data_IF_386739366882
#
_entry.id   IF_386739366882
#
_cell.length_a   1.000
_cell.length_b   1.000
_cell.length_c   1.000
_cell.angle_alpha   90.00
_cell.angle_beta   90.00
_cell.angle_gamma   90.00
#
_symmetry.space_group_name_H-M   'P 1'
#
loop_
_entity.id
_entity.type
_entity.pdbx_description
1 polymer ?
#
# COMPACT_ATOMS: atom_id res chain seq x y z
N UNK A 1 4.49 19.39 2.00
CA UNK A 1 3.17 18.32 1.92
C UNK A 1 2.63 18.88 1.08
N UNK A 2 2.56 17.65 -0.20
CA UNK A 2 1.89 16.98 -1.60
C UNK A 2 0.58 16.11 -1.52
N UNK A 3 -0.34 16.78 -2.38
CA UNK A 3 -1.29 15.40 -2.74
C UNK A 3 -1.07 14.57 -2.56
N UNK A 4 0.38 14.35 -4.23
CA UNK A 4 0.97 12.84 -4.15
C UNK A 4 1.76 12.17 -3.35
N UNK A 5 2.10 13.04 -2.21
CA UNK A 5 2.80 12.08 -1.20
C UNK A 5 1.80 11.80 0.20
N UNK A 6 0.32 12.76 0.13
CA UNK A 6 -0.70 12.03 0.95
C UNK A 6 -1.66 10.75 0.67
N UNK A 7 -1.63 10.96 -0.92
CA UNK A 7 -2.74 10.24 -1.54
C UNK A 7 -2.22 9.23 -2.25
N UNK A 8 -2.94 8.20 -2.87
CA UNK A 8 -3.08 7.02 -3.68
C UNK A 8 -3.90 7.75 -4.69
N UNK A 9 -3.43 8.40 -6.35
CA UNK A 9 -4.18 8.37 -7.04
C UNK A 9 -4.48 7.57 -8.38
N UNK A 10 -5.85 7.43 -8.91
CA UNK A 10 -6.41 6.58 -9.65
C UNK A 10 -5.62 6.85 -10.78
N UNK A 11 -5.11 5.75 -11.66
CA UNK A 11 -4.42 5.34 -12.89
C UNK A 11 -3.69 4.53 -12.94
N UNK A 12 -2.52 4.60 -14.21
CA UNK A 12 -2.16 3.16 -14.68
C UNK A 12 -0.76 3.09 -13.68
N UNK A 13 -0.05 4.03 -12.53
CA UNK A 13 0.97 4.09 -11.62
C UNK A 13 0.32 3.80 -10.25
N UNK A 14 -0.07 2.60 -10.49
CA UNK A 14 -0.03 2.18 -8.59
C UNK A 14 0.97 3.32 -7.15
N UNK A 15 1.01 3.09 -6.22
CA UNK A 15 1.96 3.50 -4.95
C UNK A 15 2.28 2.35 -4.26
N UNK A 16 3.58 2.35 -4.40
CA UNK A 16 4.06 1.68 -3.62
C UNK A 16 4.47 1.66 -2.00
N UNK A 17 4.95 0.56 -1.30
CA UNK A 17 4.36 0.70 -0.26
C UNK A 17 5.57 -0.21 0.96
N UNK A 18 6.49 -0.11 1.38
CA UNK A 18 7.18 -0.84 2.42
C UNK A 18 6.55 -1.41 3.34
N UNK A 19 6.79 -2.55 3.97
CA UNK A 19 6.08 -3.03 5.36
C UNK A 19 6.89 -3.71 6.22
N UNK A 20 6.72 -4.12 7.66
CA UNK A 20 7.65 -5.07 8.17
C UNK A 20 7.03 -6.37 8.47
N UNK A 21 5.99 -6.80 7.36
CA UNK A 21 5.42 -8.24 7.48
C UNK A 21 6.58 -9.00 6.45
N UNK A 22 6.83 -10.00 7.67
CA UNK A 22 8.05 -10.85 6.97
C UNK A 22 7.88 -12.22 6.21
N UNK A 23 6.44 -12.58 6.04
CA UNK A 23 5.77 -13.65 5.63
C UNK A 23 4.77 -13.56 4.27
N UNK A 24 4.70 -14.46 4.07
CA UNK A 24 3.79 -14.26 2.49
C UNK A 24 2.29 -14.23 3.03
N UNK A 25 2.16 -14.91 4.20
CA UNK A 25 0.77 -15.12 4.69
C UNK A 25 0.30 -13.47 5.91
N UNK A 26 1.43 -12.92 5.93
CA UNK A 26 1.04 -11.51 6.72
C UNK A 26 0.71 -10.85 5.30
N UNK A 27 1.56 -10.61 4.17
CA UNK A 27 1.01 -10.16 3.53
C UNK A 27 -0.01 -10.05 2.62
N UNK A 28 -0.42 -11.69 2.62
CA UNK A 28 -2.28 -11.98 2.03
C UNK A 28 -2.85 -11.16 3.60
N UNK A 29 -2.88 -11.40 4.47
CA UNK A 29 -3.56 -10.81 5.38
C UNK A 29 -3.38 -9.05 5.25
N UNK A 30 -2.55 -8.18 4.94
CA UNK A 30 -2.61 -7.07 4.53
C UNK A 30 -2.81 -6.69 3.29
N UNK A 31 -3.02 -7.94 2.59
CA UNK A 31 -3.66 -7.32 0.93
C UNK A 31 -4.90 -7.31 1.33
N UNK A 32 -5.80 -8.51 2.04
CA UNK A 32 -7.08 -8.28 2.06
C UNK A 32 -7.86 -7.54 2.95
N UNK A 33 -7.11 -6.85 4.08
CA UNK A 33 -7.38 -5.77 4.47
C UNK A 33 -7.42 -4.35 3.86
N UNK A 34 -6.47 -4.02 3.03
CA UNK A 34 -6.78 -2.91 2.20
C UNK A 34 -7.76 -3.08 0.72
N UNK A 35 -7.95 -3.98 0.26
CA UNK A 35 -8.77 -4.37 -0.62
C UNK A 35 -10.51 -4.27 -0.17
N UNK A 36 -10.49 -4.42 0.94
CA UNK A 36 -12.02 -3.83 1.74
C UNK A 36 -11.87 -2.14 1.64
N UNK A 37 -10.83 -1.58 1.15
CA UNK A 37 -11.08 0.19 1.53
C UNK A 37 -11.88 0.54 -0.04
N UNK A 38 -12.93 1.28 0.23
CA UNK A 38 -13.43 1.87 -1.11
C UNK A 38 -12.40 3.04 -1.87
N UNK A 39 -12.78 2.30 -3.49
CA UNK A 39 -11.40 3.12 -3.89
C UNK A 39 -10.27 2.34 -4.77
N UNK A 40 -9.74 1.38 -3.75
CA UNK A 40 -9.31 0.31 -4.19
C UNK A 40 -9.50 -0.56 -5.23
N UNK A 41 -8.75 -0.67 -5.88
CA UNK A 41 -8.94 -1.65 -7.66
C UNK A 41 -8.16 -2.65 -7.69
N UNK A 42 -6.73 -3.00 -6.80
CA UNK A 42 -5.83 -3.90 -6.92
C UNK A 42 -4.98 -3.72 -5.42
N UNK A 43 -4.41 -4.73 -5.10
CA UNK A 43 -2.94 -4.86 -4.27
C UNK A 43 -1.93 -5.90 -4.81
N UNK A 44 -0.92 -5.56 -5.65
CA UNK A 44 0.13 -6.35 -6.20
C UNK A 44 1.09 -6.81 -4.68
N UNK A 45 1.53 -7.53 -4.51
CA UNK A 45 2.54 -7.98 -3.66
C UNK A 45 3.73 -8.23 -3.75
N UNK A 46 5.04 -7.76 -3.64
CA UNK A 46 6.45 -7.83 -4.24
C UNK A 46 7.41 -8.60 -2.93
N UNK A 47 7.52 -9.67 -3.36
CA UNK A 47 8.14 -10.74 -2.32
C UNK A 47 9.75 -11.00 -2.62
N UNK A 48 9.87 -10.37 -4.08
CA UNK A 48 11.57 -10.73 -4.51
C UNK A 48 12.37 -9.71 -3.44
N UNK A 49 12.17 -9.03 -2.78
CA UNK A 49 12.98 -8.16 -2.26
C UNK A 49 12.99 -7.66 -0.52
N UNK A 50 13.80 -7.80 0.13
CA UNK A 50 14.11 -7.14 1.54
C UNK A 50 14.18 -5.52 1.85
N UNK A 51 13.49 -5.09 2.64
CA UNK A 51 12.05 -4.61 3.15
C UNK A 51 11.46 -5.54 1.96
N UNK A 52 9.95 -5.86 2.32
CA UNK A 52 8.85 -7.31 1.57
C UNK A 52 7.99 -5.47 1.33
N UNK A 53 7.40 -5.46 -0.23
CA UNK A 53 6.85 -4.47 -0.64
C UNK A 53 5.74 -5.08 -1.11
N UNK A 54 4.46 -3.92 -1.16
CA UNK A 54 3.19 -4.03 -2.45
C UNK A 54 2.72 -2.20 -2.59
N UNK A 55 2.17 -2.56 -3.81
CA UNK A 55 1.87 -1.72 -4.80
C UNK A 55 0.23 -1.89 -4.49
N UNK A 56 -0.16 -0.14 -4.65
CA UNK A 56 -1.75 -0.05 -4.44
C UNK A 56 -2.30 0.88 -5.90
N UNK A 57 -3.36 0.06 -6.22
CA UNK A 57 -3.91 0.24 -7.58
C UNK A 57 -5.15 0.68 -7.05
N UNK A 58 -5.95 1.97 -7.25
CA UNK A 58 -6.62 2.61 -7.52
C UNK A 58 -7.36 3.32 -8.49
N UNK A 59 -9.19 3.24 -8.34
CA UNK A 59 -9.63 3.92 -9.55
C UNK A 59 -10.75 4.62 -8.53
N UNK A 60 -10.70 5.33 -7.31
CA UNK A 60 -10.55 6.73 -6.89
C UNK A 60 -9.03 7.38 -6.29
N UNK A 61 -9.26 8.54 -5.45
CA UNK A 61 -8.47 8.90 -4.80
C UNK A 61 -8.63 8.10 -3.26
N UNK A 62 -7.80 8.15 -2.73
CA UNK A 62 -7.84 6.83 -1.53
C UNK A 62 -6.45 7.58 -0.62
N UNK A 63 -6.53 7.81 0.54
CA UNK A 63 -5.66 8.81 1.64
C UNK A 63 -4.83 7.76 1.22
N UNK A 64 -3.38 8.05 1.59
CA UNK A 64 -1.93 7.04 2.32
C UNK A 64 -2.31 6.72 3.86
N UNK A 65 -3.15 7.58 4.18
CA UNK A 65 -3.41 7.34 5.92
C UNK A 65 -4.68 6.00 5.91
N UNK A 66 -5.29 6.47 5.44
CA UNK A 66 -6.43 5.11 5.42
C UNK A 66 -5.58 3.51 5.26
N UNK A 67 -4.71 3.88 4.07
CA UNK A 67 -4.42 2.13 3.73
C UNK A 67 -3.27 2.24 5.14
N UNK A 68 -2.69 2.81 5.91
CA UNK A 68 -1.69 2.71 6.88
C UNK A 68 -3.07 2.50 8.10
N UNK A 69 -3.87 2.97 8.19
CA UNK A 69 -4.85 2.72 9.34
C UNK A 69 -5.35 1.18 9.14
N UNK A 70 -5.60 0.75 7.90
CA UNK A 70 -6.26 -0.46 7.67
C UNK A 70 -5.22 -1.35 7.88
N UNK A 71 -3.69 -0.80 7.38
CA UNK A 71 -2.49 -1.89 7.32
C UNK A 71 -2.20 -2.24 8.69
N UNK A 72 -2.18 -1.00 10.15
CA UNK A 72 -2.36 -1.10 11.52
C UNK A 72 -3.43 -2.05 12.05
N UNK A 73 -4.52 -2.02 11.73
CA UNK A 73 -5.41 -2.82 12.04
C UNK A 73 -5.47 -4.78 11.82
N UNK A 74 -4.13 -5.10 11.03
CA UNK A 74 -3.93 -6.17 11.22
C UNK A 74 -2.71 -6.55 11.78
N UNK A 75 -2.12 -5.37 12.10
CA UNK A 75 -0.93 -6.01 13.55
C UNK A 75 0.50 -5.39 12.63
N UNK A 76 0.09 -4.50 11.42
CA UNK A 76 1.72 -4.12 10.88
C UNK A 76 1.56 -3.05 10.46
N UNK A 77 2.98 -2.63 10.37
CA UNK A 77 3.01 -1.25 9.67
C UNK A 77 3.74 -0.98 8.27
N UNK A 78 3.25 0.43 7.42
CA UNK A 78 3.55 0.64 6.23
C UNK A 78 4.12 1.81 5.95
N UNK A 79 4.93 2.10 5.07
CA UNK A 79 5.73 3.49 4.88
C UNK A 79 5.42 3.72 3.13
N UNK A 80 5.08 4.50 2.72
CA UNK A 80 4.83 4.78 1.51
C UNK A 80 6.39 5.02 0.85
N UNK A 81 6.41 4.61 -0.52
CA UNK A 81 7.87 4.53 -0.88
C UNK A 81 7.38 6.15 -1.85
N UNK A 82 8.71 6.69 -1.83
CA UNK A 82 8.49 8.18 -3.29
C UNK A 82 8.23 7.20 -4.38
N UNK A 83 7.25 8.38 -5.54
CA UNK A 83 7.24 7.58 -7.39
C UNK A 83 8.80 7.98 -7.97
N UNK A 84 9.70 8.57 -6.84
CA UNK A 84 11.41 8.81 -7.17
C UNK A 84 12.30 9.00 -6.69
N UNK A 85 12.96 8.00 -7.27
CA UNK A 85 14.50 7.80 -6.71
C UNK A 85 14.77 9.63 -6.77
N UNK A 86 15.62 10.04 -5.92
CA UNK A 86 16.28 11.17 -5.98
C UNK A 86 17.77 10.05 -6.20
#
# INVERSE_FOLDING_TARGET
MSLLSENVIPGNHGKTFGTNAMSHQDLVKIKESISHIDGIKDVIIEEDKFPRDFIVHTNATVSVKEIQDAVIKVGFHTIPKSLFEL
#
